data_IF_077383434274
#
_entry.id   IF_077383434274
#
_cell.length_a   1.000
_cell.length_b   1.000
_cell.length_c   1.000
_cell.angle_alpha   90.00
_cell.angle_beta   90.00
_cell.angle_gamma   90.00
#
_symmetry.space_group_name_H-M   'P 1'
#
loop_
_entity.id
_entity.type
_entity.pdbx_description
1 polymer ?
#
# COMPACT_ATOMS: atom_id res chain seq x y z
N UNK A 1 0.00 25.36 13.11
CA UNK A 1 -0.58 24.37 11.63
C UNK A 1 -1.70 23.61 12.31
N UNK A 2 -2.60 23.30 11.90
CA UNK A 2 -3.50 21.83 11.84
C UNK A 2 -2.75 20.45 11.41
N UNK A 3 -2.77 19.95 12.91
CA UNK A 3 -1.99 18.20 12.00
C UNK A 3 -2.84 17.29 10.70
N UNK A 4 -2.02 17.32 9.71
CA UNK A 4 -2.30 16.49 8.24
C UNK A 4 -3.42 15.33 9.07
N UNK A 5 -4.60 15.04 8.66
CA UNK A 5 -5.41 14.13 8.87
C UNK A 5 -4.97 13.20 7.41
N UNK A 6 -4.92 11.90 7.47
CA UNK A 6 -4.44 11.27 6.06
C UNK A 6 -5.17 10.18 6.15
N UNK A 7 -5.74 9.00 5.35
CA UNK A 7 -6.83 7.59 4.87
C UNK A 7 -5.52 6.77 4.79
N UNK A 8 -5.61 6.09 6.04
CA UNK A 8 -5.24 4.43 5.36
C UNK A 8 -5.73 4.08 4.21
N UNK A 9 -4.88 2.80 3.21
CA UNK A 9 -5.59 2.92 2.13
C UNK A 9 -6.27 1.04 2.45
N UNK A 10 -5.80 0.84 3.52
CA UNK A 10 -5.58 -0.68 3.28
C UNK A 10 -6.67 -1.67 3.14
N UNK A 11 -7.92 -0.83 3.52
CA UNK A 11 -9.52 -1.10 3.46
C UNK A 11 -9.67 -0.53 2.01
N UNK A 12 -8.92 -0.25 0.78
CA UNK A 12 -9.83 -0.10 -0.02
C UNK A 12 -8.55 -0.32 -1.57
N UNK A 13 -8.17 -1.17 -1.23
CA UNK A 13 -6.96 -2.10 -2.21
C UNK A 13 -8.40 -2.82 -3.28
N UNK A 14 -9.25 -2.78 -3.15
CA UNK A 14 -10.00 -3.03 -4.13
C UNK A 14 -10.38 -1.87 -5.57
N UNK A 15 -10.18 -0.83 -4.86
CA UNK A 15 -10.55 0.43 -5.71
C UNK A 15 -8.58 0.59 -6.70
N UNK A 16 -8.82 0.91 -7.67
CA UNK A 16 -7.31 1.77 -8.23
C UNK A 16 -6.61 2.51 -7.10
N UNK A 17 -5.71 2.97 -7.00
CA UNK A 17 -5.16 4.51 -6.01
C UNK A 17 -5.44 5.53 -7.03
N UNK A 18 -5.28 5.59 -7.99
CA UNK A 18 -6.32 6.86 -8.70
C UNK A 18 -7.81 7.27 -8.32
N UNK A 19 -8.36 6.00 -8.52
CA UNK A 19 -9.71 6.63 -7.87
C UNK A 19 -9.98 6.88 -6.61
N UNK A 20 -9.24 6.09 -5.76
CA UNK A 20 -9.22 7.13 -3.75
C UNK A 20 -9.23 7.80 -3.64
N UNK A 21 -7.89 8.39 -4.31
CA UNK A 21 -7.20 9.72 -4.08
C UNK A 21 -7.94 10.60 -4.67
N UNK A 22 -8.74 10.54 -5.69
CA UNK A 22 -9.69 11.75 -6.12
C UNK A 22 -10.83 11.63 -5.36
N UNK A 23 -11.45 10.54 -4.62
CA UNK A 23 -12.54 10.42 -3.37
C UNK A 23 -12.10 10.99 -2.45
N UNK A 24 -10.81 10.61 -1.34
CA UNK A 24 -10.65 11.08 -0.83
C UNK A 24 -10.08 12.72 -0.19
N UNK A 25 -9.22 13.07 -1.29
CA UNK A 25 -9.16 14.59 -1.84
C UNK A 25 -10.90 14.80 -2.01
N UNK A 26 -12.07 14.98 -2.42
CA UNK A 26 -13.14 15.27 -1.57
C UNK A 26 -13.88 14.78 -0.55
N UNK A 27 -13.64 14.13 0.21
CA UNK A 27 -13.65 14.12 1.34
C UNK A 27 -13.22 15.38 2.33
N UNK A 28 -12.08 15.23 1.96
CA UNK A 28 -11.88 16.85 2.61
C UNK A 28 -10.15 15.56 3.57
N UNK A 29 -9.40 14.90 3.01
CA UNK A 29 -8.23 14.12 3.49
C UNK A 29 -7.19 15.06 3.26
N UNK A 30 -6.08 15.20 4.02
CA UNK A 30 -5.22 15.62 3.93
C UNK A 30 -3.69 14.87 2.75
N UNK A 31 -4.25 13.66 2.91
CA UNK A 31 -3.31 12.69 2.49
C UNK A 31 -3.43 11.02 2.64
N UNK A 32 -2.83 10.17 2.14
CA UNK A 32 -3.37 8.74 2.16
C UNK A 32 -1.87 8.17 2.78
N UNK A 33 -2.33 7.30 3.54
CA UNK A 33 -1.64 6.22 4.06
C UNK A 33 -1.62 4.68 3.39
N UNK A 34 -0.07 5.00 2.46
CA UNK A 34 -0.52 3.71 1.34
C UNK A 34 -0.02 2.52 1.57
N UNK A 35 -0.87 1.67 1.66
CA UNK A 35 -0.54 0.21 1.85
C UNK A 35 0.02 -0.54 0.69
N UNK A 36 0.87 -1.24 1.05
CA UNK A 36 1.74 -2.04 0.30
C UNK A 36 1.29 -3.55 -0.31
N UNK A 37 0.38 -3.68 -1.10
CA UNK A 37 -0.89 -4.23 -1.35
C UNK A 37 -1.98 -3.53 -2.89
N UNK A 38 -2.37 -4.32 -3.24
CA UNK A 38 -3.49 -4.17 -4.65
C UNK A 38 -2.24 -3.17 -5.08
N UNK A 39 -2.84 -2.05 -6.33
CA UNK A 39 -1.82 -1.06 -6.88
C UNK A 39 -1.54 0.11 -5.93
N UNK A 40 -1.78 0.47 -5.10
CA UNK A 40 -1.35 1.76 -3.91
C UNK A 40 -0.07 1.60 -4.02
N UNK A 41 0.81 0.31 -2.78
CA UNK A 41 2.27 0.91 -3.23
C UNK A 41 2.69 -0.34 -3.49
N UNK A 42 3.75 -0.75 -4.70
CA UNK A 42 4.15 -1.66 -4.95
C UNK A 42 5.89 -2.30 -4.81
N UNK A 43 6.69 -3.03 -3.42
CA UNK A 43 7.56 -2.19 -2.85
C UNK A 43 8.79 -3.31 -3.77
N UNK A 44 8.52 -4.36 -4.47
CA UNK A 44 9.57 -4.63 -5.28
C UNK A 44 9.79 -3.57 -6.45
N UNK A 45 8.54 -3.06 -7.29
CA UNK A 45 8.46 -2.11 -8.66
C UNK A 45 9.33 -0.85 -7.78
N UNK A 46 8.94 -0.12 -6.78
CA UNK A 46 9.96 1.20 -5.90
C UNK A 46 11.19 0.80 -5.80
N UNK A 47 12.07 -0.14 -5.71
CA UNK A 47 12.97 -0.53 -6.06
C UNK A 47 13.77 -1.19 -7.16
N UNK A 48 12.56 -1.72 -8.27
CA UNK A 48 13.46 -1.81 -9.30
C UNK A 48 13.15 -0.72 -10.50
N UNK A 49 11.92 -0.28 -10.74
CA UNK A 49 11.48 0.87 -11.13
C UNK A 49 11.98 2.35 -11.21
N UNK A 50 12.66 3.01 -11.62
CA UNK A 50 13.12 4.25 -11.34
C UNK A 50 12.55 5.50 -11.40
N UNK A 51 11.14 5.24 -12.19
CA UNK A 51 9.85 5.98 -12.16
C UNK A 51 8.69 5.78 -11.46
N UNK A 52 8.53 4.65 -10.79
CA UNK A 52 7.35 4.11 -10.05
C UNK A 52 7.39 5.04 -9.08
N UNK A 53 8.08 4.92 -7.83
CA UNK A 53 7.97 6.13 -6.40
C UNK A 53 7.69 7.63 -7.68
N UNK A 54 7.77 8.22 -8.40
CA UNK A 54 7.36 9.50 -9.03
C UNK A 54 5.72 9.25 -9.51
N UNK A 55 5.68 8.09 -10.45
CA UNK A 55 4.11 8.23 -10.64
C UNK A 55 3.03 8.13 -9.38
N UNK A 56 3.68 7.38 -8.23
CA UNK A 56 2.80 7.32 -7.20
C UNK A 56 2.45 8.65 -6.56
N UNK A 57 3.43 9.60 -6.43
CA UNK A 57 3.76 10.75 -5.50
C UNK A 57 3.24 11.70 -7.21
N UNK A 58 2.98 11.45 -8.12
CA UNK A 58 2.41 12.19 -9.29
C UNK A 58 0.93 12.10 -9.30
N UNK A 59 0.20 10.93 -8.93
CA UNK A 59 -1.09 10.83 -8.73
C UNK A 59 -1.42 11.85 -7.75
N UNK A 60 -0.95 11.19 -5.97
CA UNK A 60 -1.36 11.61 -5.01
C UNK A 60 -1.30 13.59 -5.24
N UNK A 61 -0.23 13.98 -5.95
CA UNK A 61 -0.20 15.45 -5.94
C UNK A 61 -1.46 16.04 -6.71
N UNK A 62 -1.54 15.40 -7.92
CA UNK A 62 -2.68 15.45 -9.31
C UNK A 62 -4.36 15.98 -7.93
N UNK A 63 -4.39 15.24 -6.76
CA UNK A 63 -5.48 15.60 -5.99
C UNK A 63 -4.93 16.38 -4.66
N UNK A 64 -4.17 16.96 -4.98
CA UNK A 64 -3.41 17.82 -3.26
C UNK A 64 -3.36 16.81 -2.28
N UNK A 65 -2.91 15.36 -2.32
CA UNK A 65 -2.58 14.75 -1.65
C UNK A 65 -1.50 14.20 -1.14
N UNK A 66 -1.28 14.53 0.27
CA UNK A 66 0.78 13.95 0.94
C UNK A 66 0.34 12.93 1.16
N UNK A 67 1.91 12.03 1.03
CA UNK A 67 2.01 10.56 1.61
C UNK A 67 3.43 10.75 2.34
N UNK A 68 3.08 10.62 4.24
CA UNK A 68 3.57 10.66 5.14
C UNK A 68 4.49 9.17 5.63
N UNK A 69 3.40 8.41 5.07
CA UNK A 69 3.75 6.97 5.39
C UNK A 69 3.23 5.83 4.58
N UNK A 70 4.04 4.53 5.12
CA UNK A 70 3.36 3.41 4.11
C UNK A 70 3.24 2.53 5.01
N UNK A 71 2.27 1.51 4.45
CA UNK A 71 2.42 0.36 5.90
C UNK A 71 2.11 -1.13 5.12
N UNK A 72 2.76 -1.81 5.44
CA UNK A 72 3.33 -3.67 5.43
C UNK A 72 2.57 -4.25 5.68
N UNK A 73 1.42 -4.32 6.49
CA UNK A 73 0.99 -5.51 7.47
C UNK A 73 0.94 -6.38 7.15
N UNK A 74 0.61 -6.83 5.73
CA UNK A 74 0.47 -8.23 5.41
C UNK A 74 1.13 -9.18 5.09
N UNK A 75 2.58 -8.48 4.69
CA UNK A 75 3.64 -9.18 4.07
C UNK A 75 4.38 -8.97 6.17
N UNK A 76 4.37 -7.95 6.71
CA UNK A 76 4.60 -8.34 8.08
C UNK A 76 4.58 -9.20 9.12
N UNK A 77 3.02 -9.52 9.06
CA UNK A 77 2.27 -10.50 9.72
C UNK A 77 2.87 -11.82 9.58
N UNK A 78 3.94 -12.57 8.33
CA UNK A 78 4.44 -13.72 8.21
C UNK A 78 5.70 -13.71 8.39
N UNK A 79 5.81 -12.74 9.38
CA UNK A 79 7.87 -12.91 9.80
C UNK A 79 7.65 -13.45 11.07
N UNK A 80 6.47 -13.43 11.66
CA UNK A 80 6.99 -14.17 13.47
C UNK A 80 5.60 -15.19 13.32
N UNK A 81 5.03 -15.16 12.73
CA UNK A 81 3.63 -15.96 12.52
C UNK A 81 3.64 -17.53 12.40
N UNK A 82 3.48 -18.20 12.90
CA UNK A 82 3.18 -20.00 12.98
C UNK A 82 2.46 -19.80 11.41
N UNK A 83 3.24 -20.18 9.87
CA UNK A 83 2.98 -20.09 8.97
C UNK A 83 1.35 -20.70 8.79
N UNK A 84 0.41 -20.52 8.15
CA UNK A 84 -0.74 -21.53 7.46
C UNK A 84 -1.65 -20.77 6.67
N UNK A 85 -2.84 -21.52 6.06
CA UNK A 85 -3.72 -21.10 4.84
C UNK A 85 -4.15 -19.39 4.71
N UNK A 86 -4.29 -19.17 6.21
CA UNK A 86 -4.52 -17.47 6.17
C UNK A 86 -3.84 -17.06 5.09
N UNK A 87 -2.19 -16.93 5.27
CA UNK A 87 -1.12 -16.13 5.08
C UNK A 87 -0.85 -16.02 3.53
N UNK A 88 -1.42 -17.33 2.72
CA UNK A 88 -1.39 -17.91 1.37
C UNK A 88 -2.57 -16.47 0.86
N UNK A 89 -3.21 -16.16 1.09
CA UNK A 89 -4.38 -15.02 0.66
C UNK A 89 -4.07 -13.48 0.45
N UNK A 90 -3.02 -13.46 1.80
CA UNK A 90 -2.58 -11.91 1.71
C UNK A 90 -1.35 -11.86 1.74
N UNK A 91 -0.59 -12.69 0.78
CA UNK A 91 0.89 -12.23 0.82
C UNK A 91 0.89 -12.96 -0.54
N UNK A 92 2.19 -12.16 -1.58
CA UNK A 92 2.58 -12.01 -2.83
C UNK A 92 2.91 -13.09 -2.95
N UNK A 93 3.32 -13.85 -4.45
CA UNK A 93 3.26 -14.87 -4.88
C UNK A 93 5.06 -15.20 -4.74
N UNK A 94 5.98 -14.40 -4.57
CA UNK A 94 7.00 -14.13 -4.77
C UNK A 94 7.80 -14.08 -2.95
N UNK A 95 6.94 -13.82 -1.81
CA UNK A 95 6.62 -14.10 -0.95
C UNK A 95 6.36 -15.46 -0.24
N UNK A 96 5.27 -15.74 -0.56
CA UNK A 96 4.78 -17.22 -0.19
C UNK A 96 5.69 -18.05 -0.77
N UNK A 97 6.12 -18.49 -2.07
CA UNK A 97 6.63 -19.11 -2.21
C UNK A 97 5.99 -20.38 -2.42
N UNK A 98 6.53 -21.84 -1.39
CA UNK A 98 6.17 -23.06 -1.52
C UNK A 98 4.93 -23.42 -0.54
N UNK A 99 4.76 -22.59 0.48
CA UNK A 99 3.99 -22.39 1.01
C UNK A 99 4.74 -23.36 2.48
N UNK A 100 6.18 -23.22 2.55
CA UNK A 100 6.77 -23.96 4.04
C UNK A 100 7.50 -22.80 4.72
N UNK A 101 7.32 -22.60 5.70
CA UNK A 101 7.69 -21.19 6.94
C UNK A 101 9.51 -21.55 6.88
N UNK A 102 9.97 -22.53 6.21
CA UNK A 102 11.58 -22.53 6.06
C UNK A 102 11.97 -22.79 5.03
N UNK A 103 11.54 -22.73 3.63
CA UNK A 103 11.50 -23.16 2.42
C UNK A 103 11.84 -24.44 2.23
#
# INVERSE_FOLDING_TARGET
MKRPVTLFTGQWTDLPLETLAQKASQWGFNGLELACSGDHFEVQRAITEPQYVQSRRDILNKYNLKCYAISNHLVGQAVCDPIDSRHKNILPAYVWGDGKPEG
#
